data_IF_768586172986
#
_entry.id   IF_768586172986
#
_cell.length_a   1.000
_cell.length_b   1.000
_cell.length_c   1.000
_cell.angle_alpha   90.00
_cell.angle_beta   90.00
_cell.angle_gamma   90.00
#
_symmetry.space_group_name_H-M   'P 1'
#
loop_
_entity.id
_entity.type
_entity.pdbx_description
1 polymer ?
#
# COMPACT_ATOMS: atom_id res chain seq x y z
N UNK A 1 -6.58 -5.94 19.41
CA UNK A 1 -4.99 -5.50 19.50
C UNK A 1 -5.06 -4.97 21.21
N UNK A 2 -3.90 -4.46 22.19
CA UNK A 2 -4.13 -4.51 23.38
C UNK A 2 -3.39 -2.78 22.51
N UNK A 3 -3.90 -2.00 23.75
CA UNK A 3 -2.87 0.04 23.06
C UNK A 3 -1.19 -0.37 23.38
N UNK A 4 -1.09 -1.57 23.86
CA UNK A 4 0.77 -1.84 24.79
C UNK A 4 1.15 -2.38 22.96
N UNK A 5 0.72 -3.49 22.68
CA UNK A 5 0.53 -3.94 21.18
C UNK A 5 0.66 -2.94 20.21
N UNK A 6 -0.46 -1.92 19.78
CA UNK A 6 -0.20 -0.81 18.54
C UNK A 6 0.99 -0.13 19.14
N UNK A 7 1.27 0.19 20.08
CA UNK A 7 2.57 1.48 20.64
C UNK A 7 3.61 0.73 20.40
N UNK A 8 3.92 -0.49 20.98
CA UNK A 8 4.84 -1.71 20.12
C UNK A 8 5.17 -1.25 18.74
N UNK A 9 3.94 -1.82 18.17
CA UNK A 9 4.07 -1.70 16.60
C UNK A 9 5.06 -0.13 15.90
N UNK A 10 3.48 0.87 16.10
CA UNK A 10 4.06 2.10 15.77
C UNK A 10 5.26 2.59 16.17
N UNK A 11 5.96 2.15 17.37
CA UNK A 11 7.64 2.40 17.22
C UNK A 11 8.52 1.55 17.32
N UNK A 12 7.93 1.05 16.20
CA UNK A 12 9.20 -0.39 15.63
C UNK A 12 9.55 -1.42 16.67
N UNK A 13 9.15 -1.30 18.07
CA UNK A 13 9.76 -2.36 18.85
C UNK A 13 9.35 -3.28 18.51
N UNK A 14 8.29 -4.13 18.14
CA UNK A 14 8.01 -5.42 17.51
C UNK A 14 7.67 -6.34 18.57
N UNK A 15 7.69 -6.20 20.07
CA UNK A 15 8.03 -7.05 21.02
C UNK A 15 7.07 -7.94 21.65
N UNK A 16 5.36 -7.00 21.14
CA UNK A 16 4.71 -7.75 21.10
C UNK A 16 3.57 -8.16 19.39
N UNK A 17 4.88 -8.37 18.72
CA UNK A 17 4.18 -8.95 17.61
C UNK A 17 4.48 -9.96 17.46
N UNK A 18 4.02 -11.02 16.87
CA UNK A 18 3.09 -12.78 17.24
C UNK A 18 4.63 -12.48 15.62
N UNK A 19 5.31 -14.01 15.93
CA UNK A 19 6.22 -14.11 14.69
C UNK A 19 5.60 -14.44 13.09
N UNK A 20 4.28 -14.96 13.00
CA UNK A 20 3.89 -15.32 12.51
C UNK A 20 2.79 -14.50 11.20
N UNK A 21 3.06 -12.93 12.28
CA UNK A 21 2.21 -11.66 11.83
C UNK A 21 3.74 -10.78 11.10
N UNK A 22 4.59 -10.84 11.86
CA UNK A 22 5.60 -10.07 11.48
C UNK A 22 6.20 -9.89 9.95
N UNK A 23 5.90 -11.32 9.25
CA UNK A 23 6.98 -11.34 7.92
C UNK A 23 5.62 -10.34 6.70
N UNK A 24 4.27 -10.68 7.62
CA UNK A 24 2.94 -10.08 6.40
C UNK A 24 3.23 -8.49 6.58
N UNK A 25 3.84 -8.00 7.92
CA UNK A 25 3.60 -6.35 8.48
C UNK A 25 5.13 -6.34 7.39
N UNK A 26 6.21 -6.95 7.31
CA UNK A 26 7.53 -6.52 6.38
C UNK A 26 7.47 -6.42 5.14
N UNK A 27 6.70 -7.02 5.18
CA UNK A 27 6.08 -7.48 3.12
C UNK A 27 5.15 -6.13 2.85
N UNK A 28 3.70 -5.99 3.66
CA UNK A 28 3.39 -5.06 3.29
C UNK A 28 4.12 -3.15 3.53
N UNK A 29 5.40 -3.49 4.60
CA UNK A 29 6.03 -2.36 4.41
C UNK A 29 7.17 -2.37 3.28
N UNK A 30 7.88 -2.94 2.64
CA UNK A 30 8.44 -3.28 1.66
C UNK A 30 7.49 -2.61 0.43
N UNK A 31 6.09 -3.49 0.31
CA UNK A 31 5.45 -3.30 -1.08
C UNK A 31 5.15 -1.54 -1.01
N UNK A 32 5.10 -0.79 0.42
CA UNK A 32 4.93 0.54 -0.18
C UNK A 32 5.95 1.64 -0.32
N UNK A 33 7.27 0.84 0.46
CA UNK A 33 8.75 1.24 0.08
C UNK A 33 8.79 1.29 -0.97
N UNK A 34 8.78 0.03 -2.00
CA UNK A 34 8.89 -0.02 -3.66
C UNK A 34 7.70 0.75 -4.78
N UNK A 35 7.18 1.31 -4.06
CA UNK A 35 5.88 1.71 -4.50
C UNK A 35 5.13 1.04 -5.10
N UNK A 36 4.80 -0.21 -5.03
CA UNK A 36 3.98 -1.23 -5.54
C UNK A 36 4.98 -1.94 -6.49
N UNK A 37 5.93 -2.36 -6.22
CA UNK A 37 6.69 -3.50 -6.75
C UNK A 37 7.57 -4.26 -5.98
N UNK A 38 6.92 -4.76 -5.43
CA UNK A 38 8.03 -5.94 -4.51
C UNK A 38 8.75 -6.08 -4.91
N UNK A 39 10.02 -6.75 -4.35
CA UNK A 39 10.72 -7.72 -4.85
C UNK A 39 10.67 -9.11 -5.06
N UNK A 40 11.29 -9.94 -6.15
CA UNK A 40 10.63 -11.73 -6.11
C UNK A 40 11.30 -12.35 -4.64
N UNK A 41 12.14 -11.92 -4.84
CA UNK A 41 12.58 -12.90 -3.14
C UNK A 41 11.65 -12.60 -1.78
N UNK A 42 11.23 -10.90 -2.00
CA UNK A 42 10.11 -11.17 -0.47
C UNK A 42 8.76 -11.35 -0.69
N UNK A 43 8.27 -11.76 -1.79
CA UNK A 43 6.92 -11.81 -2.39
C UNK A 43 7.20 -13.58 -2.07
N UNK A 44 8.15 -14.63 -2.58
CA UNK A 44 8.41 -15.63 -2.74
C UNK A 44 8.44 -16.49 -0.99
N UNK A 45 9.23 -15.66 -0.48
CA UNK A 45 9.05 -15.50 0.94
C UNK A 45 7.70 -15.54 2.02
N UNK A 46 6.94 -14.87 1.59
CA UNK A 46 5.60 -14.98 2.15
C UNK A 46 4.61 -16.00 1.32
N UNK A 47 5.04 -16.41 0.39
CA UNK A 47 4.00 -17.89 -0.09
C UNK A 47 4.75 -18.97 0.61
N UNK A 48 6.20 -18.92 0.99
CA UNK A 48 6.55 -20.08 1.84
C UNK A 48 6.18 -20.01 3.30
N UNK A 49 5.27 -18.74 4.17
CA UNK A 49 5.12 -18.64 5.22
C UNK A 49 3.96 -18.71 5.00
N UNK A 50 2.89 -18.43 4.32
CA UNK A 50 1.44 -18.58 4.07
C UNK A 50 1.22 -19.02 3.46
N UNK A 51 1.32 -20.16 2.48
CA UNK A 51 0.96 -20.31 1.48
C UNK A 51 0.57 -19.49 0.20
N UNK A 52 0.17 -20.08 -0.96
CA UNK A 52 -0.47 -19.08 -2.41
C UNK A 52 -1.66 -18.23 -2.08
N UNK A 53 -2.45 -19.01 -1.33
CA UNK A 53 -4.13 -18.62 -1.15
C UNK A 53 -3.96 -17.15 0.11
N UNK A 54 -3.38 -17.65 1.30
CA UNK A 54 -3.19 -16.52 1.88
C UNK A 54 -2.37 -15.54 1.11
N UNK A 55 -1.11 -15.77 0.88
CA UNK A 55 -0.22 -14.42 -0.58
C UNK A 55 -0.73 -13.07 -0.66
N UNK A 56 -1.66 -13.95 -1.34
CA UNK A 56 -2.95 -13.41 -2.95
C UNK A 56 -3.64 -12.29 -1.68
N UNK A 57 -4.34 -12.89 -0.87
CA UNK A 57 -5.45 -12.17 0.46
C UNK A 57 -4.22 -10.88 0.46
N UNK A 58 -3.09 -11.09 1.33
CA UNK A 58 -1.88 -10.14 1.88
C UNK A 58 -1.52 -9.27 0.72
N UNK A 59 -1.25 -9.24 -0.30
CA UNK A 59 -0.96 -8.77 -1.51
C UNK A 59 -2.09 -7.94 -1.63
N UNK A 60 -3.37 -8.10 -1.79
CA UNK A 60 -4.69 -7.45 -2.05
C UNK A 60 -4.89 -6.39 -1.22
N UNK A 61 -5.07 -6.86 0.38
CA UNK A 61 -5.00 -5.77 1.11
C UNK A 61 -3.76 -4.91 1.22
N UNK A 62 -2.43 -5.22 1.15
CA UNK A 62 -1.45 -3.74 0.83
C UNK A 62 -1.42 -2.99 -0.48
N UNK A 63 -2.07 -3.34 -1.13
CA UNK A 63 -2.89 -3.01 -2.49
C UNK A 63 -3.58 -1.92 -1.88
N UNK A 64 -4.51 -2.44 -1.32
CA UNK A 64 -6.09 -1.61 -0.92
C UNK A 64 -5.74 -0.52 -0.16
N UNK A 65 -4.54 -0.52 0.91
CA UNK A 65 -4.34 0.11 1.80
C UNK A 65 -3.10 1.52 1.24
N UNK A 66 -2.43 0.89 0.39
CA UNK A 66 -1.90 1.98 -0.49
C UNK A 66 -1.95 2.21 -1.14
N UNK A 67 -3.43 2.15 -2.23
CA UNK A 67 -4.14 3.02 -2.77
C UNK A 67 -4.69 4.40 -1.86
N UNK A 68 -5.48 3.47 -1.14
CA UNK A 68 -6.26 4.06 0.45
C UNK A 68 -5.23 5.56 1.00
N UNK A 69 -3.95 5.24 0.87
CA UNK A 69 -3.10 6.32 0.91
C UNK A 69 -2.55 7.17 0.34
N UNK A 70 -2.86 6.44 -0.60
CA UNK A 70 -2.24 7.70 -1.95
C UNK A 70 -3.78 8.95 -2.40
N UNK A 71 -4.96 8.49 -2.10
CA UNK A 71 -5.75 9.28 -2.31
C UNK A 71 -6.45 10.04 -1.07
N UNK A 72 -6.17 9.67 0.18
CA UNK A 72 -6.64 9.56 1.78
C UNK A 72 -5.48 10.85 2.63
N UNK A 73 -4.18 10.87 2.36
CA UNK A 73 -3.18 11.75 2.25
C UNK A 73 -3.38 13.11 2.19
N UNK A 74 -3.36 13.95 0.57
CA UNK A 74 -3.85 14.62 0.06
C UNK A 74 -4.97 15.12 0.74
N UNK A 75 -6.34 14.51 0.79
CA UNK A 75 -7.68 14.39 0.95
C UNK A 75 -7.34 15.00 2.00
N UNK A 76 -6.58 15.06 3.66
CA UNK A 76 -6.45 15.24 4.47
C UNK A 76 -5.91 16.49 5.06
N UNK A 77 -4.94 16.37 4.24
CA UNK A 77 -4.65 17.96 3.75
C UNK A 77 -5.32 19.09 3.34
N UNK A 78 -6.39 18.50 2.58
CA UNK A 78 -7.10 19.70 2.02
C UNK A 78 -8.03 19.96 2.95
N UNK A 79 -8.50 19.02 3.37
CA UNK A 79 -9.53 19.11 5.06
C UNK A 79 -8.57 19.74 6.01
N UNK A 80 -7.70 19.48 6.64
CA UNK A 80 -7.00 20.55 7.12
C UNK A 80 -6.47 21.95 6.95
N UNK A 81 -5.98 22.25 5.78
CA UNK A 81 -6.36 23.36 5.55
C UNK A 81 -7.25 24.43 5.41
N UNK A 82 -8.60 23.63 4.68
CA UNK A 82 -9.54 24.15 4.76
C UNK A 82 -10.37 24.59 6.38
N UNK A 83 -9.52 24.00 7.31
CA UNK A 83 -9.80 24.07 8.57
C UNK A 83 -8.68 25.04 9.61
N UNK A 84 -8.08 25.68 8.34
CA UNK A 84 -7.17 27.00 8.56
C UNK A 84 -5.67 26.02 9.40
N UNK A 85 -5.60 25.34 9.08
CA UNK A 85 -4.13 23.95 9.61
C UNK A 85 -3.60 23.43 8.58
N UNK A 86 -3.12 24.29 7.48
CA UNK A 86 -2.16 23.62 6.20
C UNK A 86 -1.13 22.62 6.78
N UNK A 87 -0.70 22.08 6.31
CA UNK A 87 0.55 20.81 6.76
C UNK A 87 1.68 21.68 5.60
N UNK A 88 2.70 21.44 6.75
CA UNK A 88 3.89 22.47 6.22
C UNK A 88 4.44 21.95 4.79
N UNK A 89 4.33 20.90 4.50
CA UNK A 89 5.01 19.90 3.22
C UNK A 89 4.05 19.58 2.19
N UNK A 90 2.85 20.50 2.20
CA UNK A 90 1.64 20.25 1.06
C UNK A 90 1.37 21.79 0.44
N UNK A 91 1.00 21.63 -0.40
CA UNK A 91 0.46 22.75 -1.34
C UNK A 91 -0.79 22.58 -1.60
N UNK A 92 -1.61 23.72 -1.94
CA UNK A 92 -3.04 23.78 -2.50
C UNK A 92 -3.10 23.12 -3.69
N UNK A 93 -2.51 23.46 -4.43
CA UNK A 93 -2.15 22.96 -5.98
C UNK A 93 -2.02 21.11 -5.85
N UNK A 94 -1.00 20.77 -5.24
CA UNK A 94 -0.55 19.26 -4.98
C UNK A 94 -2.07 19.04 -4.29
N UNK A 95 -2.40 19.47 -3.60
CA UNK A 95 -4.04 18.54 -2.82
C UNK A 95 -4.98 18.72 -3.52
N UNK A 96 -5.46 19.90 -4.52
CA UNK A 96 -6.74 19.75 -5.26
C UNK A 96 -6.15 18.95 -6.78
N UNK A 97 -4.63 18.85 -6.98
CA UNK A 97 -4.15 18.32 -8.35
C UNK A 97 -4.22 16.67 -7.82
N UNK A 98 -3.82 16.02 -6.75
CA UNK A 98 -4.22 14.92 -6.42
C UNK A 98 -5.52 14.28 -6.23
N UNK A 99 -7.01 15.44 -6.53
CA UNK A 99 -7.77 14.98 -6.00
C UNK A 99 -8.69 15.07 -7.55
N UNK A 100 -8.50 15.76 -8.50
CA UNK A 100 -8.73 15.82 -9.59
C UNK A 100 -8.34 14.70 -10.38
N UNK A 101 -7.21 14.46 -10.11
CA UNK A 101 -6.06 13.16 -10.73
C UNK A 101 -6.71 12.14 -10.55
N UNK A 102 -7.30 11.50 -9.18
CA UNK A 102 -7.57 10.54 -9.02
C UNK A 102 -8.83 10.56 -9.50
N UNK A 103 -9.72 11.26 -9.11
CA UNK A 103 -11.18 11.24 -9.93
C UNK A 103 -10.76 11.01 -11.63
N UNK A 104 -10.51 11.83 -12.35
CA UNK A 104 -10.30 11.38 -13.58
C UNK A 104 -9.58 10.50 -14.02
N UNK A 105 -8.44 9.45 -13.79
CA UNK A 105 -7.66 8.64 -13.40
C UNK A 105 -8.37 6.64 -12.80
N UNK A 106 -9.07 7.23 -11.79
CA UNK A 106 -9.84 5.62 -10.92
C UNK A 106 -10.18 5.07 -12.37
N UNK A 107 -11.60 5.72 -12.87
CA UNK A 107 -12.08 4.97 -14.14
C UNK A 107 -11.91 4.33 -14.96
N UNK A 108 -10.26 5.02 -15.47
CA UNK A 108 -9.62 4.19 -16.14
C UNK A 108 -8.74 3.33 -15.56
N UNK A 109 -8.12 3.03 -14.62
CA UNK A 109 -7.64 2.36 -13.81
C UNK A 109 -8.41 1.08 -13.48
N UNK A 110 -9.75 1.23 -13.35
CA UNK A 110 -11.00 0.24 -12.94
C UNK A 110 -10.96 -0.67 -14.06
N UNK A 111 -11.41 0.12 -15.38
CA UNK A 111 -11.60 -0.50 -16.66
C UNK A 111 -10.69 -1.18 -16.98
N UNK A 112 -9.15 -0.82 -17.04
CA UNK A 112 -7.73 -1.73 -16.95
C UNK A 112 -7.86 -2.51 -16.57
N UNK A 113 -7.96 -2.67 -15.19
CA UNK A 113 -8.15 -4.16 -14.15
C UNK A 113 -8.60 -4.57 -14.41
N UNK A 114 -9.86 -4.25 -14.63
CA UNK A 114 -11.00 -5.29 -15.50
C UNK A 114 -10.90 -5.74 -16.75
N UNK A 115 -10.12 -5.29 -17.72
CA UNK A 115 -9.94 -6.15 -18.56
C UNK A 115 -8.66 -6.97 -18.67
N UNK A 116 -7.50 -6.57 -17.59
CA UNK A 116 -6.29 -7.52 -17.63
C UNK A 116 -7.06 -9.01 -16.51
N UNK A 117 -8.42 -8.66 -15.65
CA UNK A 117 -8.44 -9.76 -15.55
C UNK A 117 -8.64 -10.84 -15.97
N UNK A 118 -10.01 -10.53 -17.20
CA UNK A 118 -10.25 -10.61 -18.10
C UNK A 118 -9.33 -11.28 -19.22
N UNK A 119 -8.25 -11.02 -19.34
CA UNK A 119 -7.17 -11.82 -20.32
C UNK A 119 -6.11 -12.28 -19.48
N UNK A 120 -6.40 -12.65 -18.35
CA UNK A 120 -6.16 -13.76 -17.18
C UNK A 120 -4.28 -13.27 -16.78
N UNK A 121 -3.91 -11.96 -16.92
CA UNK A 121 -2.59 -11.23 -16.22
C UNK A 121 -2.69 -10.89 -15.11
N UNK A 122 -1.52 -11.64 -14.26
CA UNK A 122 -1.64 -11.42 -12.74
C UNK A 122 -1.44 -9.78 -12.93
N UNK A 123 -2.15 -9.94 -11.29
CA UNK A 123 -2.02 -8.31 -11.07
C UNK A 123 -0.83 -8.24 -9.88
N UNK A 124 0.27 -8.99 -10.10
CA UNK A 124 0.99 -8.56 -9.50
C UNK A 124 2.28 -8.16 -9.98
N UNK A 125 3.10 -7.08 -9.94
CA UNK A 125 4.26 -6.86 -10.36
C UNK A 125 5.55 -6.53 -9.78
N UNK A 126 6.49 -7.39 -10.03
CA UNK A 126 7.59 -7.28 -9.39
C UNK A 126 8.95 -6.52 -9.79
N UNK A 127 9.74 -5.62 -8.92
CA UNK A 127 10.95 -5.30 -9.58
C UNK A 127 11.60 -6.36 -9.87
N UNK A 128 11.86 -5.94 -11.52
CA UNK A 128 12.85 -6.61 -12.22
C UNK A 128 14.58 -6.59 -12.05
N UNK A 129 14.90 -5.32 -11.36
CA UNK A 129 15.96 -4.82 -10.77
C UNK A 129 17.28 -5.73 -10.40
N UNK A 130 16.97 -7.48 -10.41
CA UNK A 130 17.70 -8.32 -10.70
C UNK A 130 17.67 -9.59 -10.55
N UNK A 131 17.47 -9.50 -12.50
CA UNK A 131 17.84 -10.39 -13.25
C UNK A 131 19.43 -10.12 -13.96
N UNK A 132 20.13 -11.23 -13.08
CA UNK A 132 21.75 -10.63 -13.53
C UNK A 132 21.73 -11.32 -14.95
#
# INVERSE_FOLDING_TARGET
>A
MSNEEINSFLSGDGAFLKEDEARAIAFAQHYADSRGFPKADAFQAIISEYGEEKTWIILSAAQLMFAGNIYGIPYSAMMSRLKGKPYKDSSLMYELGMQIAGFLFLPFALIHGFLRDVMGYPNLKLDQSLTP
#
